data_IF_252804627533
#
_entry.id   IF_252804627533
#
_cell.length_a   1.000
_cell.length_b   1.000
_cell.length_c   1.000
_cell.angle_alpha   90.00
_cell.angle_beta   90.00
_cell.angle_gamma   90.00
#
_symmetry.space_group_name_H-M   'P 1'
#
loop_
_entity.id
_entity.type
_entity.pdbx_description
1 polymer ?
#
# COMPACT_ATOMS: atom_id res chain seq x y z
N UNK A 1 12.13 18.31 -10.87
CA UNK A 1 11.56 16.94 -11.55
C UNK A 1 10.32 17.73 -12.52
N UNK A 2 10.49 17.18 -13.35
CA UNK A 2 8.99 17.14 -14.75
C UNK A 2 7.65 16.64 -14.17
N UNK A 3 6.48 17.59 -14.23
CA UNK A 3 5.35 17.03 -13.69
C UNK A 3 5.09 15.63 -14.32
N UNK A 4 5.24 15.34 -15.28
CA UNK A 4 5.02 14.18 -16.08
C UNK A 4 5.74 12.62 -15.67
N UNK A 5 7.12 13.40 -14.91
CA UNK A 5 7.48 12.29 -14.54
C UNK A 5 7.35 11.99 -13.19
N UNK A 6 6.87 13.21 -12.42
CA UNK A 6 6.51 12.97 -10.96
C UNK A 6 4.90 12.02 -11.04
N UNK A 7 4.37 12.68 -11.80
CA UNK A 7 2.63 11.57 -12.09
C UNK A 7 3.14 9.92 -12.59
N UNK A 8 4.19 9.68 -13.25
CA UNK A 8 4.33 8.52 -13.58
C UNK A 8 5.07 7.65 -12.23
N UNK A 9 5.64 8.43 -11.19
CA UNK A 9 6.47 7.92 -10.24
C UNK A 9 4.96 7.37 -9.23
N UNK A 10 4.19 8.32 -8.80
CA UNK A 10 2.99 8.43 -8.34
C UNK A 10 1.60 7.48 -8.52
N UNK A 11 1.61 7.24 -9.91
CA UNK A 11 0.87 6.32 -10.24
C UNK A 11 1.40 4.82 -10.00
N UNK A 12 2.87 4.72 -9.80
CA UNK A 12 3.23 3.33 -9.96
C UNK A 12 3.23 3.03 -7.94
N UNK A 13 3.48 4.09 -7.36
CA UNK A 13 3.58 4.18 -5.94
C UNK A 13 2.14 3.52 -5.78
N UNK A 14 0.88 4.08 -6.04
CA UNK A 14 -0.40 3.90 -6.35
C UNK A 14 -1.00 2.80 -6.17
N UNK A 15 -0.56 2.01 -7.39
CA UNK A 15 -0.58 1.15 -8.30
C UNK A 15 0.20 -0.05 -7.19
N UNK A 16 1.12 -0.04 -6.56
CA UNK A 16 1.64 -1.13 -5.72
C UNK A 16 0.91 -1.20 -5.04
N UNK A 17 0.61 -0.23 -4.01
CA UNK A 17 0.04 -0.22 -2.95
C UNK A 17 -1.43 -0.66 -3.00
N UNK A 18 -2.05 -0.54 -3.70
CA UNK A 18 -3.40 -1.20 -4.31
C UNK A 18 -3.47 -2.45 -4.73
N UNK A 19 -2.47 -2.99 -5.21
CA UNK A 19 -1.93 -4.38 -5.55
C UNK A 19 -1.84 -4.97 -3.76
N UNK A 20 -1.12 -4.18 -3.26
CA UNK A 20 -0.81 -5.00 -1.64
C UNK A 20 -1.85 -4.92 -1.10
N UNK A 21 -3.27 -3.94 -1.26
CA UNK A 21 -3.96 -4.05 -0.34
C UNK A 21 -4.80 -5.24 -0.65
N UNK A 22 -4.50 -5.87 -1.71
CA UNK A 22 -5.23 -7.46 -2.40
C UNK A 22 -4.18 -8.55 -1.80
N UNK A 23 -3.15 -8.85 -1.98
CA UNK A 23 -2.01 -9.68 -2.03
C UNK A 23 -2.27 -10.00 -0.49
N UNK A 24 -2.20 -8.93 0.16
CA UNK A 24 -1.44 -9.39 1.30
C UNK A 24 -2.98 -10.31 2.45
N UNK A 25 -4.12 -9.90 1.98
CA UNK A 25 -5.35 -10.40 2.65
C UNK A 25 -5.53 -11.91 1.92
N UNK A 26 -5.17 -12.00 0.50
CA UNK A 26 -5.27 -13.16 0.08
C UNK A 26 -4.32 -14.08 0.59
N UNK A 27 -2.94 -13.71 0.67
CA UNK A 27 -1.82 -14.89 1.22
C UNK A 27 -2.38 -14.98 3.23
N UNK A 28 -2.95 -14.38 3.49
CA UNK A 28 -3.34 -14.52 5.11
C UNK A 28 -4.52 -15.80 4.73
N UNK A 29 -4.99 -15.07 4.08
CA UNK A 29 -6.69 -16.43 4.12
C UNK A 29 -6.25 -17.62 3.36
N UNK A 30 -5.71 -17.93 2.63
CA UNK A 30 -4.37 -18.92 1.63
C UNK A 30 -4.05 -19.80 3.03
N UNK A 31 -2.75 -19.12 4.12
CA UNK A 31 -2.26 -19.61 4.86
C UNK A 31 -3.53 -19.91 6.14
N UNK A 32 -4.21 -19.19 6.63
CA UNK A 32 -5.14 -19.52 8.05
C UNK A 32 -6.36 -19.88 7.69
N UNK A 33 -6.33 -20.89 6.04
CA UNK A 33 -7.42 -21.97 6.12
C UNK A 33 -6.37 -23.46 6.04
N UNK A 34 -5.34 -23.55 6.44
CA UNK A 34 -4.70 -24.58 6.45
C UNK A 34 -4.42 -25.42 7.17
N UNK A 35 -4.89 -25.45 8.49
CA UNK A 35 -4.22 -25.91 9.76
C UNK A 35 -5.55 -26.90 10.65
N UNK A 36 -5.85 -27.91 10.21
CA UNK A 36 -6.84 -28.73 10.98
C UNK A 36 -5.46 -29.44 11.87
N UNK A 37 -4.83 -29.33 12.93
CA UNK A 37 -3.92 -29.48 13.21
C UNK A 37 -3.01 -28.95 14.12
N UNK A 38 -2.02 -27.31 13.94
CA UNK A 38 -0.80 -27.37 14.60
C UNK A 38 -0.96 -25.49 14.86
N UNK A 39 -2.05 -25.02 13.96
CA UNK A 39 -1.89 -23.82 13.15
C UNK A 39 -1.85 -22.29 14.12
N UNK A 40 -0.72 -21.55 13.99
CA UNK A 40 -0.89 -20.34 14.17
C UNK A 40 -2.23 -19.63 13.74
N UNK A 41 -2.50 -19.32 14.98
CA UNK A 41 -3.67 -18.58 15.20
C UNK A 41 -4.16 -17.29 13.87
N UNK A 42 -5.60 -17.68 13.21
CA UNK A 42 -5.77 -16.33 12.10
C UNK A 42 -5.51 -14.98 12.68
N UNK A 43 -6.08 -14.50 13.96
CA UNK A 43 -6.00 -13.53 15.22
C UNK A 43 -4.11 -13.14 14.75
N UNK A 44 -2.73 -13.78 14.61
CA UNK A 44 -1.26 -13.79 14.54
C UNK A 44 -0.75 -13.49 13.21
N UNK A 45 -1.46 -13.43 12.28
CA UNK A 45 -0.93 -13.30 10.91
C UNK A 45 -1.49 -11.82 10.52
N UNK A 46 -2.77 -11.91 11.10
CA UNK A 46 -4.23 -10.55 11.10
C UNK A 46 -3.40 -9.51 11.47
N UNK A 47 -3.08 -9.58 12.57
CA UNK A 47 -2.21 -8.55 13.32
C UNK A 47 -1.13 -7.89 12.34
N UNK A 48 -0.45 -9.15 11.60
CA UNK A 48 0.96 -8.41 11.23
C UNK A 48 0.70 -7.78 10.12
N UNK A 49 -0.08 -8.33 9.25
CA UNK A 49 -0.40 -8.05 8.08
C UNK A 49 -1.28 -6.72 8.18
N UNK A 50 -2.06 -6.17 8.68
CA UNK A 50 -2.79 -4.71 9.47
C UNK A 50 -1.56 -3.89 9.57
N UNK A 51 -0.24 -4.00 10.12
CA UNK A 51 0.59 -3.79 10.09
C UNK A 51 1.45 -3.17 8.85
N UNK A 52 2.05 -4.47 8.13
CA UNK A 52 2.13 -4.04 7.02
C UNK A 52 1.46 -2.84 6.38
N UNK A 53 0.18 -3.21 6.07
CA UNK A 53 -1.04 -2.70 5.44
C UNK A 53 -0.78 -1.16 5.61
N UNK A 54 -0.96 -0.62 7.18
CA UNK A 54 -0.96 0.52 7.59
C UNK A 54 0.47 1.23 7.27
N UNK A 55 1.76 0.33 7.86
CA UNK A 55 3.15 0.83 6.84
C UNK A 55 3.44 1.52 5.92
N UNK A 56 2.89 0.39 4.99
CA UNK A 56 3.04 0.31 3.07
C UNK A 56 1.76 1.75 2.64
N UNK A 57 0.74 1.91 3.62
CA UNK A 57 -0.21 3.06 3.49
C UNK A 57 0.70 4.70 3.92
N UNK A 58 1.35 4.70 5.14
CA UNK A 58 2.07 5.76 5.68
C UNK A 58 3.38 5.81 4.74
N UNK A 59 4.04 5.17 4.06
CA UNK A 59 5.22 4.90 2.96
C UNK A 59 4.29 5.85 1.65
N UNK A 60 3.34 5.32 0.95
CA UNK A 60 2.87 5.81 -0.19
C UNK A 60 2.27 7.35 0.10
N UNK A 61 1.35 7.65 1.37
CA UNK A 61 1.15 8.95 1.86
C UNK A 61 2.56 9.81 2.03
N UNK A 62 3.92 9.30 2.62
CA UNK A 62 4.69 10.13 2.77
C UNK A 62 5.88 10.19 1.10
N UNK A 63 5.31 9.21 0.79
CA UNK A 63 5.80 9.51 -0.80
C UNK A 63 5.28 10.86 -1.68
N UNK A 64 3.69 10.70 -1.70
CA UNK A 64 3.13 11.56 -2.19
C UNK A 64 3.44 12.93 -1.55
N UNK A 65 3.70 13.46 -0.09
CA UNK A 65 3.83 14.83 0.13
C UNK A 65 5.23 14.84 -0.10
N UNK A 66 6.12 14.11 0.11
CA UNK A 66 7.49 14.53 -1.05
C UNK A 66 7.30 14.84 -2.54
N UNK A 67 6.77 13.99 -3.25
CA UNK A 67 6.75 13.90 -4.46
C UNK A 67 5.76 15.46 -5.01
N UNK A 68 4.63 15.61 -4.27
CA UNK A 68 4.59 17.56 -4.37
C UNK A 68 5.21 18.08 -4.04
N UNK A 69 5.90 18.39 -2.64
CA UNK A 69 6.94 19.47 -2.25
C UNK A 69 7.95 19.46 -3.13
N UNK A 70 8.71 18.71 -3.78
CA UNK A 70 9.63 18.66 -4.84
C UNK A 70 9.04 18.99 -6.37
N UNK A 71 7.93 18.84 -6.45
CA UNK A 71 7.11 19.39 -7.95
C UNK A 71 6.31 21.02 -7.70
N UNK A 72 6.75 21.44 -6.03
CA UNK A 72 6.39 22.50 -6.24
C UNK A 72 4.17 22.90 -5.81
N UNK A 73 4.15 21.86 -6.54
CA UNK A 73 2.78 22.15 -6.91
C UNK A 73 1.68 20.51 -6.25
N UNK A 74 0.55 20.82 -5.81
CA UNK A 74 -0.03 19.42 -5.45
C UNK A 74 -0.87 18.63 -6.58
N UNK A 75 0.20 18.26 -7.35
CA UNK A 75 -0.12 17.65 -8.45
C UNK A 75 -0.88 16.08 -7.77
N UNK A 76 -0.33 15.26 -6.87
CA UNK A 76 0.03 13.72 -6.45
C UNK A 76 -1.57 13.99 -5.27
N UNK A 77 -2.61 13.28 -5.71
CA UNK A 77 -3.94 12.74 -5.77
C UNK A 77 -3.85 11.50 -4.98
N UNK A 78 -4.87 11.33 -3.64
CA UNK A 78 -5.38 10.05 -4.01
C UNK A 78 -6.77 9.50 -4.43
N UNK A 79 -7.60 10.80 -4.74
CA UNK A 79 -8.81 10.91 -5.44
C UNK A 79 -7.77 11.04 -6.95
N UNK A 80 -8.82 10.82 -8.22
CA UNK A 80 -8.69 11.59 -9.13
C UNK A 80 -9.22 12.42 -9.54
N UNK A 81 -9.54 13.10 -8.74
CA UNK A 81 -10.61 14.30 -9.63
C UNK A 81 -9.81 15.40 -9.46
N UNK A 82 -9.21 15.74 -10.37
CA UNK A 82 -8.27 17.21 -10.33
C UNK A 82 -9.38 18.16 -10.02
#
# INVERSE_FOLDING_TARGET
MSPTYALSVWRSIRTTFVLFLIVVPLVILANGRGDDGAGTGWSELAASALGLIAFAGLFAELCRRAINHFAGETICHWSSRA
#
